data_IF_470268448802
#
_entry.id   IF_470268448802
#
_cell.length_a   1.000
_cell.length_b   1.000
_cell.length_c   1.000
_cell.angle_alpha   90.00
_cell.angle_beta   90.00
_cell.angle_gamma   90.00
#
_symmetry.space_group_name_H-M   'P 1'
#
loop_
_entity.id
_entity.type
_entity.pdbx_description
1 polymer ?
#
# COMPACT_ATOMS: atom_id res chain seq x y z
N UNK A 1 -40.43 -43.17 -50.85
CA UNK A 1 -40.64 -44.20 -49.47
C UNK A 1 -39.70 -43.98 -48.65
N UNK A 2 -39.94 -43.95 -47.43
CA UNK A 2 -39.92 -43.64 -45.78
C UNK A 2 -38.27 -43.52 -45.63
N UNK A 3 -37.83 -42.88 -44.73
CA UNK A 3 -37.06 -42.93 -43.33
C UNK A 3 -36.60 -42.12 -43.08
N UNK A 4 -35.86 -41.60 -41.94
CA UNK A 4 -36.17 -41.56 -40.36
C UNK A 4 -35.78 -40.53 -39.74
N UNK A 5 -36.32 -40.14 -38.61
CA UNK A 5 -35.75 -39.13 -37.30
C UNK A 5 -34.75 -38.43 -37.24
N UNK A 6 -34.76 -37.13 -37.00
CA UNK A 6 -34.63 -36.58 -35.88
C UNK A 6 -35.41 -35.38 -34.81
N UNK A 7 -36.23 -36.08 -34.45
CA UNK A 7 -36.96 -35.29 -33.28
C UNK A 7 -36.38 -34.21 -32.37
N UNK A 8 -36.39 -33.25 -32.03
CA UNK A 8 -36.32 -32.62 -30.76
C UNK A 8 -37.34 -31.44 -31.03
N UNK A 9 -38.82 -31.74 -30.81
CA UNK A 9 -40.12 -31.33 -30.86
C UNK A 9 -39.98 -30.19 -29.26
N UNK A 10 -40.93 -29.40 -29.56
CA UNK A 10 -41.43 -28.34 -28.34
C UNK A 10 -40.91 -27.15 -27.43
N UNK A 11 -40.93 -25.91 -28.03
CA UNK A 11 -41.92 -25.06 -26.96
C UNK A 11 -41.16 -24.29 -26.19
N UNK A 12 -40.60 -23.36 -26.21
CA UNK A 12 -41.56 -21.84 -25.77
C UNK A 12 -40.98 -20.59 -26.95
N UNK A 13 -42.52 -20.03 -27.13
CA UNK A 13 -41.96 -18.81 -27.93
C UNK A 13 -41.79 -17.79 -27.38
N UNK A 14 -41.70 -16.75 -28.52
CA UNK A 14 -41.00 -15.34 -28.09
C UNK A 14 -41.86 -14.57 -27.35
N UNK A 15 -40.64 -13.39 -26.66
CA UNK A 15 -41.19 -11.98 -26.72
C UNK A 15 -40.46 -11.61 -24.91
N UNK A 16 -39.81 -10.62 -25.37
CA UNK A 16 -39.20 -8.87 -24.62
C UNK A 16 -38.03 -8.71 -24.80
N UNK A 17 -37.36 -7.95 -25.74
CA UNK A 17 -37.01 -6.56 -25.38
C UNK A 17 -36.13 -6.24 -24.48
N UNK A 18 -35.27 -5.69 -24.57
CA UNK A 18 -34.15 -4.99 -23.53
C UNK A 18 -33.14 -6.51 -23.21
N UNK A 19 -31.70 -6.49 -23.19
CA UNK A 19 -30.69 -5.46 -22.71
C UNK A 19 -29.21 -5.97 -23.10
N UNK A 20 -28.31 -5.28 -23.57
CA UNK A 20 -26.97 -5.65 -23.76
C UNK A 20 -26.23 -6.25 -22.47
N UNK A 21 -26.00 -7.80 -23.62
CA UNK A 21 -25.46 -8.70 -22.47
C UNK A 21 -23.94 -8.48 -21.89
N UNK A 22 -24.28 -8.26 -20.78
CA UNK A 22 -23.27 -9.18 -19.88
C UNK A 22 -21.61 -9.30 -19.93
N UNK A 23 -20.97 -8.24 -20.01
CA UNK A 23 -19.78 -8.26 -19.79
C UNK A 23 -19.66 -7.94 -18.31
N UNK A 24 -19.40 -8.94 -17.86
CA UNK A 24 -19.37 -8.73 -15.96
C UNK A 24 -17.91 -8.57 -15.72
N UNK A 25 -16.93 -7.60 -15.92
CA UNK A 25 -15.77 -7.26 -15.76
C UNK A 25 -15.99 -6.18 -14.13
N UNK A 26 -17.47 -5.82 -14.43
CA UNK A 26 -17.91 -5.39 -12.78
C UNK A 26 -18.95 -5.42 -12.30
N UNK A 27 -18.88 -7.26 -11.71
CA UNK A 27 -19.92 -7.58 -11.04
C UNK A 27 -19.73 -7.34 -9.57
N UNK A 28 -20.93 -6.89 -9.23
CA UNK A 28 -20.36 -6.30 -7.41
C UNK A 28 -20.60 -7.36 -6.72
N UNK A 29 -21.21 -8.87 -7.06
CA UNK A 29 -20.90 -10.36 -6.23
C UNK A 29 -19.90 -10.68 -6.91
N UNK A 30 -19.03 -10.64 -7.54
CA UNK A 30 -17.52 -11.18 -7.05
C UNK A 30 -16.50 -10.41 -6.50
N UNK A 31 -17.18 -8.84 -6.30
CA UNK A 31 -16.37 -7.72 -5.85
C UNK A 31 -15.40 -8.61 -4.45
N UNK A 32 -16.62 -9.14 -3.39
CA UNK A 32 -16.00 -9.83 -2.46
C UNK A 32 -15.20 -10.88 -2.39
N UNK A 33 -15.26 -11.60 -4.25
CA UNK A 33 -14.29 -12.74 -4.01
C UNK A 33 -12.57 -12.32 -4.35
N UNK A 34 -13.14 -11.20 -5.18
CA UNK A 34 -11.69 -10.11 -5.52
C UNK A 34 -11.03 -9.40 -4.65
N UNK A 35 -11.74 -9.26 -3.43
CA UNK A 35 -11.67 -8.86 -2.13
C UNK A 35 -10.35 -9.45 -1.35
N UNK A 36 -11.32 -10.76 -0.82
CA UNK A 36 -10.65 -12.14 -0.12
C UNK A 36 -9.56 -12.60 -1.29
N UNK A 37 -9.44 -12.52 -2.30
CA UNK A 37 -7.84 -13.09 -3.40
C UNK A 37 -6.94 -12.15 -3.11
N UNK A 38 -7.32 -11.13 -3.03
CA UNK A 38 -6.21 -9.83 -3.04
C UNK A 38 -5.64 -9.87 -1.24
N UNK A 39 -6.53 -9.46 -0.80
CA UNK A 39 -6.01 -10.32 1.17
C UNK A 39 -5.73 -11.19 0.98
N UNK A 40 -5.68 -12.40 0.53
CA UNK A 40 -4.84 -13.63 0.87
C UNK A 40 -3.79 -13.27 0.43
N UNK A 41 -3.28 -12.80 -0.88
CA UNK A 41 -2.13 -13.03 -1.41
C UNK A 41 -0.61 -11.99 -0.95
N UNK A 42 -1.86 -11.19 -0.52
CA UNK A 42 -0.98 -10.11 0.21
C UNK A 42 -0.97 -10.57 1.68
N UNK A 43 -1.52 -11.21 2.49
CA UNK A 43 -1.31 -11.79 3.68
C UNK A 43 0.09 -13.12 3.34
N UNK A 44 -0.01 -13.87 2.31
CA UNK A 44 1.29 -14.34 1.85
C UNK A 44 2.38 -14.13 1.61
N UNK A 45 2.57 -12.48 1.03
CA UNK A 45 3.52 -11.86 1.04
C UNK A 45 3.82 -11.00 2.15
N UNK A 46 3.46 -11.39 3.70
CA UNK A 46 3.39 -10.77 4.57
C UNK A 46 3.07 -9.56 5.19
N UNK A 47 1.64 -8.99 3.96
CA UNK A 47 1.38 -7.98 4.41
C UNK A 47 -0.41 -8.13 5.49
N UNK A 48 -0.62 -6.71 6.31
CA UNK A 48 -1.81 -7.56 7.65
C UNK A 48 -2.83 -7.79 6.33
N UNK A 49 -4.47 -8.91 7.08
CA UNK A 49 -5.07 -9.02 5.95
C UNK A 49 -6.31 -7.70 5.93
N UNK A 50 -5.62 -6.80 5.84
CA UNK A 50 -6.50 -5.18 5.71
C UNK A 50 -5.91 -4.04 5.43
N UNK A 51 -5.73 -3.64 4.30
CA UNK A 51 -5.23 -2.90 3.43
C UNK A 51 -6.41 -1.24 3.04
N UNK A 52 -6.30 -0.29 4.66
CA UNK A 52 -6.90 0.54 4.40
C UNK A 52 -6.35 1.42 3.26
N UNK A 53 -7.40 1.38 1.82
CA UNK A 53 -6.96 2.13 0.87
C UNK A 53 -7.41 3.80 0.70
N UNK A 54 -8.35 3.69 1.97
CA UNK A 54 -8.57 5.18 2.37
C UNK A 54 -7.25 5.68 3.30
N UNK A 55 -6.52 5.00 3.77
CA UNK A 55 -5.64 6.00 4.84
C UNK A 55 -4.43 6.27 3.73
N UNK A 56 -4.96 7.39 2.92
CA UNK A 56 -4.25 8.16 2.27
C UNK A 56 -3.72 9.21 2.86
N UNK A 57 -3.49 9.18 4.56
CA UNK A 57 -2.49 9.66 5.28
C UNK A 57 -2.76 9.03 6.63
N UNK A 58 -1.50 8.56 7.08
CA UNK A 58 -0.93 7.65 8.12
C UNK A 58 -1.47 8.45 9.30
N UNK A 59 -1.90 9.80 9.23
CA UNK A 59 -1.27 10.67 10.16
C UNK A 59 -3.21 12.09 10.15
N UNK A 60 -4.28 11.22 9.53
CA UNK A 60 -5.06 12.49 9.82
C UNK A 60 -6.17 11.80 11.10
N UNK A 61 -5.56 12.85 12.00
CA UNK A 61 -6.64 13.62 12.61
C UNK A 61 -6.43 12.57 14.53
N UNK A 62 -5.37 12.91 15.11
CA UNK A 62 -5.16 13.26 16.09
C UNK A 62 -4.47 14.12 16.88
N UNK A 63 -4.62 15.24 17.54
CA UNK A 63 -3.64 15.83 18.11
C UNK A 63 -2.88 15.61 19.35
N UNK A 64 -2.41 14.09 18.94
CA UNK A 64 -1.32 14.07 19.87
C UNK A 64 -0.14 14.87 19.81
N UNK A 65 0.22 15.32 21.13
CA UNK A 65 1.80 16.15 21.41
C UNK A 65 2.89 16.14 20.44
N UNK A 66 3.00 17.16 19.87
CA UNK A 66 4.16 17.21 19.07
C UNK A 66 5.21 16.30 18.89
N UNK A 67 6.02 15.92 20.14
CA UNK A 67 6.84 15.06 20.53
C UNK A 67 6.04 13.54 20.03
N UNK A 68 4.96 12.97 21.09
CA UNK A 68 4.61 11.69 20.17
C UNK A 68 4.70 11.41 18.99
N UNK A 69 4.28 12.08 17.85
CA UNK A 69 4.13 12.73 16.23
C UNK A 69 5.93 12.38 16.11
N UNK A 70 6.61 13.09 16.89
CA UNK A 70 8.10 13.23 16.38
C UNK A 70 8.50 11.27 16.83
N UNK A 71 8.17 11.28 17.80
CA UNK A 71 9.06 9.60 18.04
C UNK A 71 8.47 8.74 17.22
N UNK A 72 7.32 8.89 16.50
CA UNK A 72 6.54 7.65 15.65
C UNK A 72 7.57 7.94 14.06
N UNK A 73 7.62 8.85 14.09
CA UNK A 73 8.04 9.36 12.67
C UNK A 73 9.89 9.34 12.75
N UNK A 74 10.29 9.54 14.35
CA UNK A 74 11.80 9.14 14.25
C UNK A 74 12.02 7.61 14.09
N UNK A 75 10.98 6.65 14.42
CA UNK A 75 11.03 5.47 14.36
C UNK A 75 10.46 4.85 12.83
N UNK A 76 10.07 5.37 12.19
CA UNK A 76 9.83 5.15 11.05
C UNK A 76 11.16 5.74 10.46
N UNK A 77 11.70 6.73 10.08
CA UNK A 77 12.88 6.83 9.59
C UNK A 77 14.05 6.00 9.64
N UNK A 78 14.43 5.86 11.18
CA UNK A 78 15.19 5.01 11.52
C UNK A 78 14.92 3.49 10.99
N UNK A 79 13.42 2.95 10.79
CA UNK A 79 13.13 1.53 10.00
C UNK A 79 13.73 1.95 8.44
N UNK A 80 13.27 2.98 8.22
CA UNK A 80 13.76 3.24 6.49
C UNK A 80 15.09 2.72 6.51
N UNK A 81 16.23 3.63 7.10
CA UNK A 81 17.28 3.61 7.02
C UNK A 81 18.02 2.53 7.26
N UNK A 82 17.46 1.33 8.13
CA UNK A 82 17.62 -0.15 8.83
C UNK A 82 17.82 -1.06 7.57
N UNK A 83 17.24 -0.53 6.28
CA UNK A 83 17.10 -0.94 5.35
C UNK A 83 18.21 -1.56 4.76
N UNK A 84 18.70 -2.72 4.28
CA UNK A 84 20.18 -3.34 3.84
C UNK A 84 20.52 -2.36 2.99
N UNK A 85 19.83 -2.00 1.94
CA UNK A 85 20.01 -1.52 0.65
C UNK A 85 20.59 0.03 1.08
N UNK A 86 20.15 0.83 2.35
CA UNK A 86 20.10 1.83 2.20
C UNK A 86 21.36 1.69 3.68
N UNK A 87 21.60 0.91 4.15
CA UNK A 87 22.88 0.42 5.25
C UNK A 87 23.89 0.64 4.39
N UNK A 88 24.26 -0.32 3.23
CA UNK A 88 24.93 -0.45 2.64
C UNK A 88 25.63 0.34 1.61
N UNK A 89 24.94 1.33 1.89
CA UNK A 89 25.67 3.35 1.36
C UNK A 89 26.79 3.29 2.08
N UNK A 90 26.96 3.92 1.14
CA UNK A 90 28.93 4.21 1.41
C UNK A 90 28.37 5.50 2.49
N UNK A 91 27.71 6.72 1.47
CA UNK A 91 27.09 7.97 1.91
C UNK A 91 26.11 7.95 2.81
N UNK A 92 25.52 7.41 2.77
CA UNK A 92 23.89 7.47 3.26
C UNK A 92 22.68 7.94 2.24
N UNK A 93 21.91 8.57 3.21
CA UNK A 93 20.47 8.94 2.70
C UNK A 93 20.19 10.34 3.09
N UNK A 94 19.54 10.85 1.98
CA UNK A 94 19.34 12.31 1.89
C UNK A 94 17.81 12.41 2.85
N UNK A 95 17.58 13.39 3.47
CA UNK A 95 16.16 13.70 4.07
C UNK A 95 15.02 13.66 2.94
N UNK A 96 15.34 14.57 1.87
CA UNK A 96 13.93 14.90 0.83
C UNK A 96 13.98 13.50 0.33
N UNK A 97 14.85 12.22 0.16
CA UNK A 97 14.27 10.97 -0.32
C UNK A 97 14.01 10.34 0.54
N UNK A 98 14.15 10.62 2.19
CA UNK A 98 13.33 9.75 2.87
C UNK A 98 12.44 10.25 2.84
N UNK A 99 11.75 11.89 2.89
CA UNK A 99 10.80 12.40 2.96
C UNK A 99 9.89 11.82 1.85
N UNK A 100 10.43 11.70 0.71
CA UNK A 100 9.39 10.92 -0.31
C UNK A 100 9.09 9.63 -0.01
N UNK A 101 10.15 8.69 0.02
CA UNK A 101 9.94 7.24 0.00
C UNK A 101 9.03 7.48 1.62
N UNK A 102 9.02 8.23 2.51
CA UNK A 102 7.89 7.83 3.29
C UNK A 102 6.76 8.33 3.46
N UNK A 103 5.92 9.37 2.18
CA UNK A 103 5.60 10.20 2.05
C UNK A 103 4.45 11.35 2.89
N UNK A 104 6.25 11.71 3.64
CA UNK A 104 6.19 12.99 4.80
C UNK A 104 6.69 14.26 4.12
N UNK A 105 6.42 14.89 5.04
CA UNK A 105 6.84 16.52 4.83
C UNK A 105 8.35 16.57 5.34
N UNK A 106 9.22 17.29 4.57
CA UNK A 106 10.50 17.37 4.79
C UNK A 106 10.41 17.78 6.73
N UNK A 107 10.17 18.95 6.89
CA UNK A 107 10.11 19.52 8.28
C UNK A 107 10.22 18.55 9.23
N UNK A 108 9.08 17.19 9.22
CA UNK A 108 8.88 16.63 9.92
C UNK A 108 9.96 15.41 10.06
N UNK A 109 9.99 15.41 8.83
CA UNK A 109 11.53 14.36 9.16
C UNK A 109 12.63 14.97 9.72
N UNK A 110 13.27 16.19 8.98
CA UNK A 110 14.34 17.11 9.61
C UNK A 110 13.92 16.65 11.39
N UNK A 111 13.15 17.21 11.70
CA UNK A 111 12.51 17.14 13.44
C UNK A 111 13.05 15.78 13.49
N UNK A 112 12.44 14.71 12.93
CA UNK A 112 12.81 13.21 13.24
C UNK A 112 14.25 12.91 13.56
N UNK A 113 15.13 13.42 12.30
CA UNK A 113 16.51 13.23 12.31
C UNK A 113 17.21 14.00 13.18
N UNK A 114 16.85 14.88 13.69
CA UNK A 114 17.73 15.88 14.49
C UNK A 114 17.56 14.77 15.75
N UNK A 115 15.98 14.54 16.22
CA UNK A 115 16.04 13.60 17.60
C UNK A 115 16.55 12.88 17.73
N UNK A 116 16.80 11.89 16.89
CA UNK A 116 17.53 10.71 16.35
C UNK A 116 19.22 10.57 16.42
N UNK A 117 19.64 11.70 16.04
CA UNK A 117 20.81 12.53 16.11
C UNK A 117 21.04 12.85 17.97
N UNK A 118 20.34 13.41 18.37
CA UNK A 118 20.64 13.92 19.73
C UNK A 118 20.72 12.17 20.44
N UNK A 119 19.46 11.38 20.20
CA UNK A 119 20.08 9.94 20.43
C UNK A 119 21.01 9.08 19.99
N UNK A 120 21.87 9.60 19.35
CA UNK A 120 22.98 8.97 18.99
C UNK A 120 22.89 7.55 17.89
N UNK A 121 22.04 7.68 17.20
CA UNK A 121 21.19 6.70 16.66
C UNK A 121 21.68 7.00 15.22
N UNK A 122 21.65 8.05 14.81
CA UNK A 122 22.13 8.46 13.45
C UNK A 122 23.25 9.75 13.51
N UNK A 123 23.60 9.61 12.32
CA UNK A 123 24.81 10.36 12.57
C UNK A 123 24.36 11.20 10.71
N UNK A 124 24.89 12.22 10.63
CA UNK A 124 24.73 13.29 9.15
C UNK A 124 26.23 13.33 8.79
N UNK A 125 26.79 12.55 7.51
CA UNK A 125 28.22 12.11 6.69
C UNK A 125 28.21 13.82 5.91
N UNK A 126 27.74 13.80 5.05
CA UNK A 126 27.76 14.64 4.23
C UNK A 126 26.52 15.50 3.37
N UNK A 127 26.40 16.55 3.45
CA UNK A 127 24.98 17.55 2.68
C UNK A 127 24.20 16.80 3.04
N UNK A 128 23.18 17.14 4.03
CA UNK A 128 22.22 16.45 4.65
C UNK A 128 21.99 15.07 4.41
N UNK A 129 22.86 14.32 4.53
CA UNK A 129 22.80 12.54 4.14
C UNK A 129 22.93 12.23 5.69
N UNK A 130 22.07 10.97 5.74
CA UNK A 130 21.84 10.68 7.28
C UNK A 130 22.10 8.95 6.89
N UNK A 131 22.92 8.53 8.25
CA UNK A 131 23.51 7.16 8.26
C UNK A 131 22.88 6.48 9.79
N UNK A 132 22.58 5.11 9.87
CA UNK A 132 22.53 4.52 11.36
C UNK A 132 24.21 4.55 11.57
N UNK A 133 23.74 4.91 12.80
CA UNK A 133 25.02 4.47 13.89
C UNK A 133 25.34 2.75 14.21
N UNK A 134 26.64 2.20 13.59
CA UNK A 134 26.89 1.09 13.86
C UNK A 134 27.14 0.43 15.56
#
# INVERSE_FOLDING_TARGET
>A
MPSTDADFDLRQSPQSAFSMGDYTFADAGNLEHCAKYLNQTLVTFGFPSSLDLFANDPFSGHYSSDDEQVMRISKMVATHLQHPARRASDIGVRSDIIARDLNLPVDKIRKALDYLQSEAIVYSTIDDHFKLID
#
